data_IF_155816688918
#
_entry.id   IF_155816688918
#
_cell.length_a   1.000
_cell.length_b   1.000
_cell.length_c   1.000
_cell.angle_alpha   90.00
_cell.angle_beta   90.00
_cell.angle_gamma   90.00
#
_symmetry.space_group_name_H-M   'P 1'
#
loop_
_entity.id
_entity.type
_entity.pdbx_description
1 polymer ?
#
# COMPACT_ATOMS: atom_id res chain seq x y z
N UNK A 1 -79.32 2.49 21.81
CA UNK A 1 -78.10 3.22 20.53
C UNK A 1 -76.56 2.69 20.86
N UNK A 2 -76.19 2.53 22.71
CA UNK A 2 -74.90 2.90 22.81
C UNK A 2 -74.03 1.55 22.41
N UNK A 3 -74.81 -0.01 22.45
CA UNK A 3 -74.13 -1.36 22.42
C UNK A 3 -73.67 -1.45 20.89
N UNK A 4 -74.40 -0.28 20.08
CA UNK A 4 -73.47 -0.66 18.23
C UNK A 4 -72.42 0.11 18.18
N UNK A 5 -72.11 0.92 18.90
CA UNK A 5 -70.92 1.99 18.93
C UNK A 5 -69.83 1.02 19.45
N UNK A 6 -69.97 0.34 21.07
CA UNK A 6 -68.99 0.03 21.37
C UNK A 6 -68.63 -1.36 20.42
N UNK A 7 -69.70 -2.02 19.97
CA UNK A 7 -69.06 -3.24 19.16
C UNK A 7 -68.29 -2.95 17.89
N UNK A 8 -68.67 -1.52 16.78
CA UNK A 8 -67.92 -0.86 16.07
C UNK A 8 -66.32 -0.44 16.57
N UNK A 9 -66.41 -0.09 17.93
CA UNK A 9 -65.70 0.69 18.38
C UNK A 9 -64.09 -0.88 18.72
N UNK A 10 -64.80 -2.09 19.08
CA UNK A 10 -64.26 -3.32 19.23
C UNK A 10 -63.69 -3.62 18.83
N UNK A 11 -64.23 -3.65 16.83
CA UNK A 11 -63.94 -4.31 15.94
C UNK A 11 -63.12 -3.32 15.23
N UNK A 12 -63.00 -2.28 15.49
CA UNK A 12 -61.63 -1.20 15.01
C UNK A 12 -60.30 -1.45 15.45
N UNK A 13 -60.66 -1.84 16.93
CA UNK A 13 -59.07 -1.86 17.76
C UNK A 13 -59.06 -3.54 17.22
N UNK A 14 -59.74 -4.84 16.99
CA UNK A 14 -59.11 -5.91 16.76
C UNK A 14 -58.76 -5.91 15.50
N UNK A 15 -59.52 -4.88 14.58
CA UNK A 15 -58.40 -4.72 13.32
C UNK A 15 -57.39 -3.84 13.63
N UNK A 16 -56.88 -2.94 13.83
CA UNK A 16 -55.70 -2.25 13.67
C UNK A 16 -54.55 -3.12 14.63
N UNK A 17 -55.52 -3.85 15.85
CA UNK A 17 -53.98 -4.51 16.46
C UNK A 17 -53.30 -5.51 15.45
N UNK A 18 -54.34 -6.03 14.77
CA UNK A 18 -54.21 -7.28 13.63
C UNK A 18 -53.75 -6.83 12.83
N UNK A 19 -53.64 -5.46 12.14
CA UNK A 19 -52.33 -4.88 10.90
C UNK A 19 -51.26 -4.46 12.01
N UNK A 20 -51.41 -4.44 13.28
CA UNK A 20 -49.73 -4.03 14.04
C UNK A 20 -48.93 -4.86 13.84
N UNK A 21 -49.40 -6.19 14.32
CA UNK A 21 -48.85 -7.58 14.14
C UNK A 21 -48.44 -7.99 13.01
N UNK A 22 -49.36 -7.88 11.69
CA UNK A 22 -49.21 -8.35 10.70
C UNK A 22 -47.65 -7.03 10.32
N UNK A 23 -47.86 -6.18 10.68
CA UNK A 23 -46.72 -5.10 10.08
C UNK A 23 -44.93 -5.55 11.08
N UNK A 24 -45.92 -5.21 12.24
CA UNK A 24 -44.54 -6.58 13.19
C UNK A 24 -43.64 -7.76 12.54
N UNK A 25 -44.88 -8.44 12.39
CA UNK A 25 -44.37 -9.62 11.20
C UNK A 25 -43.73 -9.96 10.29
N UNK A 26 -43.97 -8.90 9.08
CA UNK A 26 -43.09 -8.27 8.13
C UNK A 26 -42.06 -7.64 8.00
N UNK A 27 -41.73 -7.14 9.37
CA UNK A 27 -40.34 -6.71 10.30
C UNK A 27 -40.27 -8.02 10.14
N UNK A 28 -40.04 -8.85 10.71
CA UNK A 28 -39.48 -10.20 11.28
C UNK A 28 -38.80 -10.99 10.70
N UNK A 29 -39.30 -11.20 8.99
CA UNK A 29 -39.34 -11.64 8.10
C UNK A 29 -38.77 -11.09 6.93
N UNK A 30 -37.74 -10.21 6.73
CA UNK A 30 -36.85 -9.42 6.55
C UNK A 30 -35.37 -10.74 6.99
N UNK A 31 -35.66 -11.89 6.87
CA UNK A 31 -34.46 -12.98 6.33
C UNK A 31 -33.60 -12.43 5.77
N UNK A 32 -32.18 -11.68 5.83
CA UNK A 32 -31.31 -11.20 5.51
C UNK A 32 -30.61 -12.74 4.95
N UNK A 33 -30.81 -12.97 3.52
CA UNK A 33 -30.27 -14.01 2.47
C UNK A 33 -28.73 -13.75 2.84
N UNK A 34 -28.34 -14.64 3.92
CA UNK A 34 -26.41 -14.84 3.58
C UNK A 34 -26.16 -14.98 2.60
N UNK A 35 -25.61 -14.17 1.99
CA UNK A 35 -25.03 -14.00 0.91
C UNK A 35 -23.66 -14.87 0.68
N UNK A 36 -23.38 -16.03 0.32
CA UNK A 36 -22.55 -17.01 0.26
C UNK A 36 -21.26 -16.32 -0.05
N UNK A 37 -20.72 -16.08 0.62
CA UNK A 37 -19.52 -15.12 0.75
C UNK A 37 -18.91 -16.57 -0.56
N UNK A 38 -17.98 -16.32 -1.47
CA UNK A 38 -17.52 -16.71 -2.55
C UNK A 38 -15.84 -16.31 -1.63
N UNK A 39 -15.60 -17.61 -1.37
CA UNK A 39 -13.49 -17.51 -0.75
C UNK A 39 -12.95 -18.54 -1.89
N UNK A 40 -12.02 -18.02 -2.46
CA UNK A 40 -11.39 -18.97 -3.17
C UNK A 40 -9.48 -19.07 -2.15
N UNK A 41 -9.16 -20.35 -2.55
CA UNK A 41 -7.69 -20.80 -2.08
C UNK A 41 -6.58 -19.73 -2.49
N UNK A 42 -5.83 -19.10 -1.93
CA UNK A 42 -4.38 -18.51 -2.70
C UNK A 42 -3.24 -19.09 -1.64
N UNK A 43 -1.90 -19.20 -2.64
CA UNK A 43 -0.84 -19.40 -1.58
C UNK A 43 -0.42 -18.37 -0.80
N UNK A 44 0.76 -18.01 -0.25
CA UNK A 44 1.27 -16.69 0.26
C UNK A 44 2.07 -16.47 -1.08
N UNK A 45 3.06 -17.56 -1.68
CA UNK A 45 3.43 -16.66 -2.58
C UNK A 45 2.85 -15.93 -3.77
N UNK A 46 1.84 -16.95 -4.22
CA UNK A 46 1.27 -15.89 -5.20
C UNK A 46 0.51 -14.98 -4.66
N UNK A 47 -0.15 -14.48 -3.61
CA UNK A 47 -0.85 -13.66 -3.35
C UNK A 47 0.66 -12.48 -2.96
N UNK A 48 2.01 -12.78 -2.30
CA UNK A 48 3.07 -11.46 -2.93
C UNK A 48 3.18 -11.28 -4.02
N UNK A 49 3.35 -12.06 -4.87
CA UNK A 49 3.44 -11.89 -6.27
C UNK A 49 2.99 -11.27 -6.74
N UNK A 50 1.41 -10.78 -6.11
CA UNK A 50 0.35 -10.37 -6.66
C UNK A 50 0.33 -9.02 -6.46
N UNK A 51 0.55 -8.61 -4.84
CA UNK A 51 0.65 -7.36 -4.22
C UNK A 51 2.39 -7.31 -4.89
N UNK A 52 3.29 -7.42 -5.08
CA UNK A 52 4.41 -6.99 -6.13
C UNK A 52 4.45 -6.39 -7.46
N UNK A 53 3.79 -7.50 -8.15
CA UNK A 53 2.58 -6.99 -9.30
C UNK A 53 2.33 -5.87 -9.65
N UNK A 54 0.89 -5.59 -8.52
CA UNK A 54 0.48 -3.93 -8.94
C UNK A 54 2.02 -2.66 -8.29
N UNK A 55 2.80 -3.13 -7.26
CA UNK A 55 3.39 -2.09 -6.88
C UNK A 55 3.94 -1.57 -7.88
N UNK A 56 5.04 -3.17 -8.28
CA UNK A 56 5.69 -2.52 -9.63
C UNK A 56 4.92 -2.41 -10.66
N UNK A 57 3.82 -2.20 -11.35
CA UNK A 57 3.02 -2.06 -12.90
C UNK A 57 3.68 -1.03 -12.68
N UNK A 58 4.69 -0.32 -14.14
CA UNK A 58 4.79 0.60 -14.52
C UNK A 58 4.12 1.18 -15.65
N UNK A 59 4.05 1.95 -15.85
CA UNK A 59 2.60 2.69 -16.94
C UNK A 59 3.01 4.17 -17.24
N UNK A 60 2.20 4.96 -18.41
CA UNK A 60 2.40 6.08 -18.60
C UNK A 60 1.32 6.67 -18.43
N UNK A 61 1.67 7.96 -17.63
CA UNK A 61 0.10 8.93 -17.16
C UNK A 61 0.21 10.26 -18.86
N UNK A 62 -1.08 10.05 -19.25
CA UNK A 62 -1.10 10.98 -19.99
C UNK A 62 -2.66 12.04 -19.22
N UNK A 63 -1.91 13.07 -19.30
CA UNK A 63 -3.22 14.45 -18.96
C UNK A 63 -3.95 14.72 -20.04
N UNK A 64 -4.02 14.83 -21.14
CA UNK A 64 -4.33 14.84 -22.17
C UNK A 64 -6.04 14.11 -22.23
N UNK A 65 -5.56 12.89 -21.79
CA UNK A 65 -6.57 11.63 -22.36
C UNK A 65 -7.10 11.13 -20.56
N UNK A 66 -6.58 12.11 -19.75
CA UNK A 66 -6.89 11.53 -18.02
C UNK A 66 -8.74 12.51 -17.37
N UNK A 67 -9.58 11.82 -17.40
CA UNK A 67 -10.90 12.35 -17.09
C UNK A 67 -11.20 13.14 -18.23
N UNK A 68 -12.01 12.81 -19.45
CA UNK A 68 -12.60 13.42 -20.42
C UNK A 68 -13.79 14.06 -19.61
N UNK A 69 -14.16 14.22 -18.40
CA UNK A 69 -15.15 14.81 -18.12
C UNK A 69 -14.52 15.61 -16.87
N UNK A 70 -15.05 16.61 -16.87
CA UNK A 70 -14.51 17.88 -14.88
C UNK A 70 -15.60 16.99 -14.07
N UNK A 71 -14.60 16.76 -12.79
CA UNK A 71 -15.88 16.52 -11.54
C UNK A 71 -14.82 17.34 -10.78
N UNK A 72 -15.29 18.23 -9.74
CA UNK A 72 -14.74 19.06 -8.47
C UNK A 72 -14.81 18.25 -7.31
N UNK A 73 -15.40 16.85 -7.44
CA UNK A 73 -15.24 15.85 -6.55
C UNK A 73 -14.35 15.03 -6.07
N UNK A 74 -13.09 14.97 -7.43
CA UNK A 74 -12.13 14.47 -7.89
C UNK A 74 -10.56 14.87 -7.54
N UNK A 75 -10.05 14.08 -6.37
CA UNK A 75 -9.14 14.79 -6.32
C UNK A 75 -7.56 14.10 -6.91
N UNK A 76 -6.75 14.07 -7.75
CA UNK A 76 -5.55 13.44 -8.52
C UNK A 76 -4.54 13.12 -6.85
N UNK A 77 -3.53 12.07 -7.28
CA UNK A 77 -2.64 11.87 -6.56
C UNK A 77 -2.08 13.08 -7.04
N UNK A 78 -1.02 13.47 -6.11
CA UNK A 78 -0.23 14.87 -6.10
C UNK A 78 0.78 14.83 -6.97
N UNK A 79 1.54 13.09 -7.57
CA UNK A 79 2.28 13.23 -7.92
C UNK A 79 2.28 12.94 -9.43
N UNK A 80 1.22 13.06 -9.95
CA UNK A 80 0.28 13.07 -11.23
C UNK A 80 -0.25 14.76 -11.32
N UNK A 81 -0.74 15.52 -10.23
CA UNK A 81 -0.95 16.77 -10.48
C UNK A 81 0.03 17.81 -11.18
N UNK A 82 -0.82 18.42 -12.29
CA UNK A 82 -0.09 19.27 -13.19
C UNK A 82 0.76 18.99 -14.54
N UNK A 83 0.75 17.32 -14.73
CA UNK A 83 1.55 16.52 -15.60
C UNK A 83 0.34 16.53 -16.48
N UNK A 84 1.78 16.35 -17.84
CA UNK A 84 1.18 16.36 -19.37
C UNK A 84 1.17 15.23 -19.50
N UNK A 85 2.31 13.68 -19.61
CA UNK A 85 2.78 13.00 -19.43
C UNK A 85 3.68 12.63 -18.33
N UNK A 86 3.48 11.30 -17.69
CA UNK A 86 4.73 11.12 -16.88
C UNK A 86 4.48 9.57 -16.33
N UNK A 87 5.79 8.95 -16.82
CA UNK A 87 6.12 7.54 -16.20
C UNK A 87 5.97 7.13 -14.94
N UNK A 88 4.86 6.25 -14.42
CA UNK A 88 4.99 6.24 -12.92
C UNK A 88 4.93 4.73 -12.89
N UNK A 89 5.25 4.34 -11.55
CA UNK A 89 5.19 2.98 -10.68
C UNK A 89 3.79 2.81 -10.26
N UNK A 90 2.99 1.96 -9.32
CA UNK A 90 2.35 1.76 -8.73
C UNK A 90 0.68 1.96 -9.37
N UNK A 91 -0.34 1.68 -8.75
CA UNK A 91 -1.47 1.45 -9.24
C UNK A 91 -1.76 2.85 -8.15
N UNK A 92 -2.40 4.21 -8.77
CA UNK A 92 -3.15 5.10 -8.23
C UNK A 92 -3.51 4.65 -6.67
N UNK A 93 -3.76 6.05 -5.37
CA UNK A 93 -4.43 5.63 -4.72
C UNK A 93 -6.27 5.98 -5.30
N UNK A 94 -7.39 5.47 -4.65
CA UNK A 94 -8.48 5.58 -5.47
C UNK A 94 -9.43 5.29 -4.27
N UNK A 95 -9.91 6.37 -3.47
CA UNK A 95 -11.21 5.96 -2.61
C UNK A 95 -12.37 5.62 -3.19
N UNK A 96 -12.49 4.01 -2.51
CA UNK A 96 -13.73 3.37 -2.66
C UNK A 96 -13.43 2.36 -3.98
N UNK A 97 -12.21 2.57 -5.15
CA UNK A 97 -12.27 1.96 -5.96
C UNK A 97 -11.61 0.49 -5.64
N UNK A 98 -11.73 -0.18 -6.73
CA UNK A 98 -11.46 -1.70 -6.77
C UNK A 98 -10.86 -2.60 -8.36
N UNK A 99 -9.78 -1.23 -9.00
CA UNK A 99 -9.82 -1.50 -10.41
C UNK A 99 -8.13 -2.28 -10.24
N UNK A 100 -7.82 -3.67 -10.02
CA UNK A 100 -6.53 -3.80 -10.30
C UNK A 100 -5.74 -4.07 -11.76
N UNK A 101 -4.82 -4.95 -11.71
CA UNK A 101 -4.14 -5.67 -12.89
C UNK A 101 -5.17 -6.39 -13.63
N UNK A 102 -6.04 -7.62 -12.63
CA UNK A 102 -6.59 -8.32 -13.28
C UNK A 102 -8.23 -7.98 -12.42
N UNK A 103 -8.76 -7.40 -12.15
CA UNK A 103 -9.96 -6.94 -11.50
C UNK A 103 -10.52 -5.68 -11.81
N UNK A 104 -11.60 -5.78 -11.43
CA UNK A 104 -12.60 -4.24 -11.52
C UNK A 104 -13.57 -4.47 -10.88
N UNK A 105 -14.12 -3.48 -10.42
CA UNK A 105 -16.24 -3.49 -10.14
C UNK A 105 -16.77 -2.82 -10.69
N UNK A 106 -16.51 -2.11 -11.82
CA UNK A 106 -16.66 -1.71 -12.97
C UNK A 106 -17.39 -2.45 -14.20
N UNK A 107 -18.54 -2.11 -15.02
CA UNK A 107 -19.17 -2.85 -15.52
C UNK A 107 -18.05 -2.66 -17.10
N UNK A 108 -18.07 -1.78 -17.28
CA UNK A 108 -17.28 -1.42 -18.41
C UNK A 108 -15.57 -1.33 -18.95
N UNK A 109 -14.92 -1.85 -17.93
CA UNK A 109 -13.39 -2.00 -17.60
C UNK A 109 -13.30 -3.09 -16.66
N UNK A 110 -12.17 -3.47 -17.64
CA UNK A 110 -12.02 -4.91 -16.90
C UNK A 110 -10.71 -4.80 -16.19
N UNK A 111 -9.87 -4.06 -16.77
CA UNK A 111 -8.74 -3.70 -15.69
C UNK A 111 -8.21 -2.09 -15.53
N UNK A 112 -6.93 -1.34 -14.55
CA UNK A 112 -6.11 -0.79 -15.20
C UNK A 112 -6.06 -0.11 -15.77
N UNK A 113 -5.85 -0.82 -16.24
CA UNK A 113 -4.82 -0.55 -18.15
C UNK A 113 -6.02 0.07 -18.89
N UNK A 114 -7.30 -0.86 -18.75
CA UNK A 114 -7.65 -0.56 -19.57
C UNK A 114 -8.91 0.48 -19.32
N UNK A 115 -8.95 0.73 -17.98
CA UNK A 115 -9.28 1.79 -17.93
C UNK A 115 -8.56 3.12 -18.30
N UNK A 116 -7.65 3.41 -17.98
CA UNK A 116 -6.67 4.57 -18.44
C UNK A 116 -6.91 4.74 -19.82
N UNK A 117 -6.81 3.65 -20.67
CA UNK A 117 -7.08 3.34 -22.30
C UNK A 117 -8.50 3.82 -22.50
N UNK A 118 -9.57 3.80 -21.49
CA UNK A 118 -10.66 4.37 -22.05
C UNK A 118 -11.00 6.23 -21.12
N UNK A 119 -10.03 6.54 -20.80
CA UNK A 119 -9.85 8.00 -20.37
C UNK A 119 -10.53 8.03 -18.95
N UNK A 120 -10.35 6.48 -18.09
CA UNK A 120 -10.70 7.18 -16.54
C UNK A 120 -10.02 7.87 -15.91
N UNK A 121 -10.08 8.55 -14.85
CA UNK A 121 -9.18 9.37 -13.86
C UNK A 121 -8.49 8.37 -13.24
N UNK A 122 -7.21 8.94 -13.20
CA UNK A 122 -6.35 7.78 -12.70
C UNK A 122 -6.02 7.99 -11.13
N UNK A 123 -6.90 7.62 -10.50
CA UNK A 123 -6.79 7.74 -8.79
C UNK A 123 -8.00 9.00 -8.28
N UNK A 124 -8.20 9.20 -6.90
CA UNK A 124 -9.10 9.47 -6.18
C UNK A 124 -8.83 10.10 -5.03
N UNK A 125 -7.78 10.62 -4.40
CA UNK A 125 -7.06 11.07 -2.90
C UNK A 125 -8.42 11.72 -1.98
N UNK A 126 -9.46 12.17 -2.82
CA UNK A 126 -10.42 12.61 -1.75
C UNK A 126 -11.30 11.53 -1.29
N UNK A 127 -11.08 11.60 0.31
CA UNK A 127 -11.38 10.51 1.28
C UNK A 127 -12.70 10.58 1.43
N UNK A 128 -13.83 11.27 0.61
CA UNK A 128 -15.40 11.43 0.88
C UNK A 128 -16.19 11.30 0.14
N UNK A 129 -17.59 10.85 0.23
CA UNK A 129 -18.60 10.80 -0.53
C UNK A 129 -18.33 9.08 -1.27
N UNK A 130 -17.81 8.39 -0.75
CA UNK A 130 -18.02 6.96 -1.80
C UNK A 130 -16.95 7.18 -2.84
N UNK A 131 -17.01 6.23 -3.59
CA UNK A 131 -16.19 5.94 -4.61
C UNK A 131 -16.81 6.78 -5.99
N UNK A 132 -15.87 7.68 -6.68
CA UNK A 132 -16.69 8.45 -7.46
C UNK A 132 -16.56 7.63 -9.26
N UNK A 133 -17.52 7.67 -9.84
CA UNK A 133 -17.43 7.38 -11.11
C UNK A 133 -16.35 7.63 -12.08
N UNK A 134 -16.45 6.93 -13.16
CA UNK A 134 -14.87 6.58 -14.15
C UNK A 134 -13.87 7.59 -13.50
N UNK A 135 -13.24 7.07 -12.10
CA UNK A 135 -12.22 6.91 -11.28
C UNK A 135 -11.10 5.30 -11.35
N UNK A 136 -10.52 5.31 -11.39
CA UNK A 136 -9.64 4.11 -11.97
C UNK A 136 -8.04 4.11 -10.69
N UNK A 137 -8.54 3.07 -10.15
CA UNK A 137 -7.42 2.45 -8.83
C UNK A 137 -7.94 1.84 -7.72
N UNK A 138 -6.87 1.38 -6.42
CA UNK A 138 -6.95 1.25 -5.51
C UNK A 138 -7.56 1.73 -4.22
N UNK A 139 -8.44 1.20 -3.37
CA UNK A 139 -8.34 1.94 -2.08
C UNK A 139 -7.64 1.03 -0.95
N UNK A 140 -7.26 1.16 0.05
CA UNK A 140 -6.54 0.50 0.75
C UNK A 140 -7.18 -0.89 1.07
N UNK A 141 -8.32 -1.15 1.26
CA UNK A 141 -8.76 -2.60 0.79
C UNK A 141 -9.61 -2.93 -0.40
N UNK A 142 -9.38 -2.22 -1.28
CA UNK A 142 -9.74 -2.47 -2.63
C UNK A 142 -8.48 -3.31 -2.92
N UNK A 143 -6.90 -2.69 -2.56
CA UNK A 143 -5.71 -3.53 -3.05
C UNK A 143 -5.51 -4.46 -1.86
N UNK A 144 -5.90 -4.85 -0.95
CA UNK A 144 -6.30 -6.25 0.20
C UNK A 144 -7.24 -7.23 -0.60
N UNK A 145 -8.58 -6.87 -1.34
CA UNK A 145 -9.24 -7.67 -2.08
C UNK A 145 -8.69 -8.08 -3.39
N UNK A 146 -8.03 -7.25 -4.15
CA UNK A 146 -7.38 -7.37 -5.34
C UNK A 146 -6.14 -8.37 -5.25
N UNK A 147 -5.01 -8.47 -4.16
CA UNK A 147 -4.25 -9.44 -3.81
C UNK A 147 -4.81 -10.82 -3.69
N UNK A 148 -5.96 -10.63 -3.07
CA UNK A 148 -6.69 -11.70 -2.32
C UNK A 148 -7.71 -12.77 -3.33
N UNK A 149 -7.75 -11.96 -4.47
CA UNK A 149 -8.68 -12.49 -5.39
C UNK A 149 -10.22 -12.32 -4.88
N UNK A 150 -10.69 -11.55 -4.02
CA UNK A 150 -11.90 -11.68 -3.46
C UNK A 150 -13.00 -11.19 -4.52
N UNK A 151 -13.77 -11.81 -4.77
CA UNK A 151 -14.69 -11.68 -5.61
C UNK A 151 -15.59 -10.25 -5.76
N UNK A 152 -15.54 -9.56 -4.98
CA UNK A 152 -16.10 -8.38 -4.32
C UNK A 152 -14.76 -6.81 -3.78
N UNK A 153 -15.65 -5.84 -4.13
CA UNK A 153 -14.73 -4.66 -3.15
C UNK A 153 -14.83 -5.18 -1.47
N UNK A 154 -14.31 -5.16 -0.91
CA UNK A 154 -14.65 -4.77 0.82
C UNK A 154 -14.32 -3.81 0.98
N UNK A 155 -14.84 -3.12 2.17
CA UNK A 155 -14.21 -2.09 2.63
C UNK A 155 -13.53 -2.97 4.24
N UNK A 156 -12.68 -2.05 4.84
CA UNK A 156 -12.14 -2.46 6.08
C UNK A 156 -12.88 -3.25 7.19
N UNK A 157 -13.73 -2.50 6.88
CA UNK A 157 -15.10 -3.80 7.97
C UNK A 157 -15.36 -4.74 7.86
N UNK A 158 -15.87 -4.90 6.47
CA UNK A 158 -15.92 -5.92 5.72
C UNK A 158 -15.24 -7.30 5.12
N UNK A 159 -13.96 -6.91 5.71
CA UNK A 159 -12.53 -8.17 5.75
C UNK A 159 -12.57 -8.91 6.37
N UNK A 160 -14.00 -8.77 7.85
CA UNK A 160 -14.07 -10.21 8.38
C UNK A 160 -14.85 -11.06 8.57
N UNK A 161 -15.37 -10.81 6.80
CA UNK A 161 -16.04 -11.88 6.61
C UNK A 161 -14.61 -12.67 5.87
N UNK A 162 -13.52 -12.29 4.94
CA UNK A 162 -12.81 -13.13 4.55
C UNK A 162 -11.75 -13.55 5.27
N UNK A 163 -11.48 -12.92 6.27
CA UNK A 163 -10.03 -13.25 7.24
C UNK A 163 -10.79 -13.66 8.73
N UNK A 164 -9.70 -14.41 9.60
CA UNK A 164 -9.79 -14.69 10.60
C UNK A 164 -8.82 -13.89 11.82
N UNK A 165 -8.91 -13.25 12.70
CA UNK A 165 -8.61 -12.45 13.58
C UNK A 165 -7.03 -13.34 14.17
N UNK A 166 -6.36 -13.18 14.01
CA UNK A 166 -4.58 -13.69 15.09
C UNK A 166 -4.61 -13.06 16.07
N UNK A 167 -3.41 -13.69 16.58
CA UNK A 167 -2.71 -12.95 18.15
C UNK A 167 -1.43 -12.74 16.95
N UNK A 168 -0.79 -11.41 17.15
CA UNK A 168 0.35 -10.16 17.02
C UNK A 168 2.02 -11.09 16.81
N UNK A 169 1.14 -12.19 17.61
CA UNK A 169 2.93 -13.00 17.64
C UNK A 169 3.14 -13.98 16.47
N UNK A 170 1.48 -14.54 16.01
CA UNK A 170 1.82 -15.07 15.07
C UNK A 170 1.55 -14.92 13.46
N UNK A 171 2.00 -13.53 12.88
CA UNK A 171 2.31 -12.88 12.60
C UNK A 171 3.18 -13.71 10.93
N UNK A 172 2.37 -13.84 9.91
CA UNK A 172 3.54 -14.82 8.90
C UNK A 172 2.72 -13.64 7.49
N UNK A 173 3.88 -13.43 6.39
CA UNK A 173 3.80 -12.66 5.21
C UNK A 173 2.43 -12.88 4.22
N UNK A 174 1.90 -11.90 4.21
CA UNK A 174 0.29 -12.34 3.42
C UNK A 174 -0.43 -12.06 4.57
N UNK A 175 -0.46 -12.14 5.62
CA UNK A 175 -1.20 -11.96 6.69
C UNK A 175 -1.73 -10.46 7.05
N UNK A 176 -2.56 -9.72 7.03
CA UNK A 176 -3.31 -8.19 6.92
C UNK A 176 -3.14 -7.83 8.42
N UNK A 177 -2.91 -6.25 8.36
CA UNK A 177 -3.03 -5.57 9.81
C UNK A 177 -4.25 -4.48 9.62
N UNK A 178 -5.23 -4.64 9.98
CA UNK A 178 -6.65 -3.80 9.87
C UNK A 178 -7.10 -3.23 10.83
N UNK A 179 -6.82 -1.75 10.79
CA UNK A 179 -7.60 -0.64 11.76
C UNK A 179 -9.33 -0.54 11.07
N UNK A 180 -9.92 -1.21 11.63
CA UNK A 180 -10.92 -1.35 10.88
C UNK A 180 -12.01 0.20 11.23
N UNK A 181 -12.47 0.13 9.78
CA UNK A 181 -13.38 1.60 9.07
C UNK A 181 -12.10 2.47 9.25
N UNK A 182 -11.21 2.10 9.31
CA UNK A 182 -9.76 3.30 8.72
C UNK A 182 -8.91 3.28 7.65
N UNK A 183 -7.72 2.19 8.05
CA UNK A 183 -6.97 1.48 7.06
C UNK A 183 -6.34 0.06 7.05
N UNK A 184 -5.93 -0.69 5.66
CA UNK A 184 -5.62 -1.81 6.02
C UNK A 184 -4.11 -1.84 5.56
N UNK A 185 -3.10 -2.60 5.92
CA UNK A 185 -2.13 -2.80 5.26
C UNK A 185 -1.89 -4.65 5.66
N UNK A 186 -0.87 -4.85 4.31
CA UNK A 186 -0.55 -6.34 4.16
C UNK A 186 1.06 -6.33 4.89
N UNK A 187 0.86 -7.51 6.17
CA UNK A 187 2.29 -7.38 6.16
C UNK A 187 3.43 -8.41 5.63
N UNK A 188 4.61 -8.06 5.55
CA UNK A 188 5.80 -8.70 4.80
C UNK A 188 6.85 -9.36 5.61
N UNK A 189 7.48 -8.16 6.15
CA UNK A 189 8.23 -8.98 7.39
C UNK A 189 8.28 -7.59 8.47
N UNK A 190 8.97 -8.09 9.61
CA UNK A 190 9.76 -7.07 10.91
C UNK A 190 10.94 -6.22 10.12
N UNK A 191 11.07 -5.09 10.53
CA UNK A 191 12.33 -4.58 10.18
C UNK A 191 13.47 -4.68 10.66
N UNK A 192 14.68 -5.06 10.14
CA UNK A 192 16.49 -5.13 10.53
C UNK A 192 16.48 -5.14 11.55
N UNK A 193 15.74 -3.59 11.95
CA UNK A 193 16.19 -3.25 13.48
C UNK A 193 14.81 -3.54 14.66
N UNK A 194 13.72 -3.93 14.42
CA UNK A 194 12.56 -4.63 15.37
C UNK A 194 12.13 -3.40 15.51
N UNK A 195 12.24 -2.41 14.98
CA UNK A 195 11.07 -0.86 15.58
C UNK A 195 10.02 -1.16 14.91
N UNK A 196 10.01 -2.41 13.56
CA UNK A 196 8.35 -1.50 13.08
C UNK A 196 7.96 -3.05 12.27
N UNK A 197 7.54 -2.71 11.08
CA UNK A 197 6.92 -3.53 10.27
C UNK A 197 6.71 -2.85 8.67
N UNK A 198 7.26 -3.88 7.97
CA UNK A 198 7.59 -3.51 6.24
C UNK A 198 6.20 -4.24 6.09
N UNK A 199 5.19 -3.39 5.37
CA UNK A 199 4.42 -3.46 4.75
C UNK A 199 3.78 -3.37 3.18
N UNK A 200 2.78 -3.65 2.66
CA UNK A 200 2.33 -3.30 1.34
C UNK A 200 0.84 -2.29 1.27
N UNK A 201 0.70 -1.26 1.20
CA UNK A 201 -0.43 -0.70 0.75
C UNK A 201 -0.73 0.47 0.44
N UNK A 202 -1.90 0.26 -0.60
CA UNK A 202 -2.63 1.80 -1.16
C UNK A 202 -3.15 2.72 -0.07
N UNK A 203 -1.87 3.69 -0.26
CA UNK A 203 -2.51 4.98 0.50
C UNK A 203 -2.43 5.80 0.02
N UNK A 204 -3.13 7.10 0.70
CA UNK A 204 -3.24 8.52 0.71
C UNK A 204 -2.23 9.22 1.61
N UNK A 205 -1.12 8.78 1.74
CA UNK A 205 0.02 8.77 2.62
C UNK A 205 0.50 10.81 2.38
N UNK A 206 -0.20 11.23 4.12
CA UNK A 206 0.21 12.62 3.99
C UNK A 206 1.45 13.63 4.18
N UNK A 207 2.28 12.58 4.33
CA UNK A 207 3.36 12.40 5.04
C UNK A 207 4.45 12.90 3.54
N UNK A 208 3.85 12.06 2.71
CA UNK A 208 4.95 12.00 1.31
C UNK A 208 4.15 11.89 0.20
N UNK A 209 3.34 12.99 -0.59
CA UNK A 209 2.31 12.85 -1.58
C UNK A 209 2.79 12.35 -2.73
N UNK A 210 4.22 12.06 -2.85
CA UNK A 210 4.68 11.18 -3.94
C UNK A 210 4.41 9.17 -3.84
N UNK A 211 3.50 9.08 -2.30
CA UNK A 211 3.18 7.91 -2.18
C UNK A 211 1.49 7.70 -2.34
N UNK A 212 0.90 7.91 -3.17
CA UNK A 212 -0.44 8.16 -3.21
C UNK A 212 -0.60 7.28 -3.76
N UNK A 213 -0.34 6.36 -3.81
CA UNK A 213 -0.44 4.73 -5.21
C UNK A 213 -0.36 3.31 -3.32
N UNK A 214 -0.02 2.01 -4.91
CA UNK A 214 0.17 1.03 -4.23
C UNK A 214 1.81 1.41 -3.62
N UNK A 215 2.10 0.64 -2.29
CA UNK A 215 3.34 1.17 -2.30
C UNK A 215 4.06 -0.18 -1.26
N UNK A 216 5.29 -0.08 -1.04
CA UNK A 216 6.12 -0.40 0.29
C UNK A 216 6.57 0.68 1.00
N UNK A 217 5.77 0.52 2.45
CA UNK A 217 6.23 1.31 3.37
C UNK A 217 6.58 0.72 4.36
N UNK A 218 7.13 1.60 5.96
CA UNK A 218 7.67 1.20 6.93
C UNK A 218 6.22 1.39 7.54
N UNK A 219 6.12 0.46 8.76
CA UNK A 219 5.19 1.33 10.44
C UNK A 219 5.78 0.64 11.28
N UNK A 220 6.09 1.90 12.25
CA UNK A 220 6.84 1.48 13.84
C UNK A 220 5.44 0.78 14.72
N UNK A 221 6.03 -0.15 15.50
CA UNK A 221 5.08 -1.04 16.57
C UNK A 221 3.97 -0.03 17.20
N UNK A 222 4.87 1.15 16.66
CA UNK A 222 4.09 2.65 18.03
C UNK A 222 2.72 2.89 17.29
N UNK A 223 2.99 2.67 15.39
CA UNK A 223 1.84 3.36 14.93
C UNK A 223 0.71 2.22 14.92
N UNK A 224 1.14 1.26 14.66
CA UNK A 224 0.48 -0.22 15.08
C UNK A 224 -0.34 -0.32 15.85
N UNK A 225 0.41 -0.02 17.23
CA UNK A 225 -0.28 0.32 18.29
C UNK A 225 -1.58 1.17 18.39
N UNK A 226 -1.29 2.15 18.09
CA UNK A 226 -2.12 3.94 18.31
C UNK A 226 -3.16 3.33 17.50
N UNK A 227 -2.68 3.16 15.77
CA UNK A 227 -3.78 2.73 14.98
C UNK A 227 -3.88 4.19 14.28
N UNK A 228 -4.81 4.36 13.13
CA UNK A 228 -5.16 5.19 12.47
C UNK A 228 -6.81 5.91 13.22
N UNK A 229 -6.97 7.30 13.87
CA UNK A 229 -8.17 7.52 14.69
C UNK A 229 -8.11 7.04 16.08
N UNK A 230 -6.95 6.37 16.20
CA UNK A 230 -6.66 5.69 17.68
C UNK A 230 -7.77 4.39 17.73
N UNK A 231 -7.53 3.83 16.55
CA UNK A 231 -8.28 2.07 16.48
C UNK A 231 -7.31 1.38 16.01
N UNK A 232 -6.50 0.34 16.45
CA UNK A 232 -5.80 0.14 16.77
C UNK A 232 -5.55 -0.92 15.24
N UNK A 233 -4.54 -1.10 14.70
CA UNK A 233 -4.71 -2.76 13.71
C UNK A 233 -4.57 -3.46 14.39
N UNK A 234 -5.80 -4.42 14.35
CA UNK A 234 -5.84 -6.11 14.21
C UNK A 234 -5.30 -6.42 13.50
N UNK A 235 -4.95 -7.94 13.85
CA UNK A 235 -3.78 -9.03 13.25
C UNK A 235 -4.89 -9.82 12.73
N UNK A 236 -5.10 -10.16 11.07
CA UNK A 236 -6.12 -10.98 10.36
C UNK A 236 -5.38 -12.11 9.72
N UNK A 237 -5.51 -13.12 9.04
CA UNK A 237 -5.10 -13.95 8.44
C UNK A 237 -6.59 -14.63 7.13
N UNK A 238 -5.95 -14.42 6.23
CA UNK A 238 -6.94 -14.87 5.60
C UNK A 238 -7.69 -16.30 5.38
N UNK A 239 -8.99 -16.51 5.18
CA UNK A 239 -9.78 -17.84 5.65
C UNK A 239 -9.10 -18.69 4.75
N UNK A 240 -9.04 -18.41 3.73
CA UNK A 240 -8.32 -19.72 2.68
C UNK A 240 -6.73 -19.74 2.18
N UNK A 241 -5.59 -19.13 2.66
CA UNK A 241 -4.59 -18.82 2.59
C UNK A 241 -3.78 -20.42 3.32
N UNK A 242 -3.14 -20.76 2.24
CA UNK A 242 -2.12 -22.02 1.61
C UNK A 242 -0.57 -21.28 2.16
N UNK A 243 -0.02 -22.27 2.84
CA UNK A 243 1.64 -21.93 3.53
C UNK A 243 1.91 -22.42 2.23
N UNK A 244 3.00 -21.69 1.78
CA UNK A 244 4.15 -21.88 1.05
C UNK A 244 5.37 -21.34 1.35
N UNK A 245 6.33 -21.90 0.47
CA UNK A 245 7.62 -20.62 0.97
C UNK A 245 7.43 -19.00 -0.24
N UNK A 246 7.65 -18.13 0.54
CA UNK A 246 7.61 -17.22 0.05
C UNK A 246 8.90 -16.46 -0.31
N UNK A 247 9.65 -16.20 -1.45
CA UNK A 247 10.93 -14.97 -1.17
C UNK A 247 10.53 -13.75 -1.00
N UNK A 248 10.83 -13.28 0.03
CA UNK A 248 10.76 -11.92 0.33
C UNK A 248 11.81 -11.38 -0.25
N UNK A 249 12.12 -9.80 0.26
CA UNK A 249 13.21 -9.26 -0.29
C UNK A 249 14.55 -9.55 0.58
N UNK A 250 15.50 -9.83 -0.57
CA UNK A 250 16.75 -10.39 -0.41
C UNK A 250 17.71 -9.29 0.67
N UNK A 251 17.59 -7.93 0.10
CA UNK A 251 18.39 -7.61 1.32
C UNK A 251 17.90 -7.21 2.72
N UNK A 252 18.85 -7.83 3.75
CA UNK A 252 18.86 -7.68 4.94
C UNK A 252 18.70 -6.20 5.76
N UNK A 253 18.67 -5.28 5.38
CA UNK A 253 19.12 -3.91 5.80
C UNK A 253 17.20 -3.67 5.95
N UNK A 254 16.78 -3.85 5.03
CA UNK A 254 14.91 -3.42 5.34
C UNK A 254 14.83 -3.54 6.66
N UNK A 255 14.09 -2.36 6.74
CA UNK A 255 13.49 -1.23 6.18
C UNK A 255 14.79 0.14 6.23
N UNK A 256 15.11 0.14 5.41
CA UNK A 256 16.35 1.69 4.84
C UNK A 256 15.95 2.88 3.93
N UNK A 257 14.42 2.28 3.29
CA UNK A 257 14.82 3.63 2.22
C UNK A 257 13.97 5.24 2.24
N UNK A 258 14.57 5.46 3.73
CA UNK A 258 15.11 7.30 3.98
C UNK A 258 16.07 7.44 4.79
N UNK A 259 16.44 8.29 4.66
CA UNK A 259 17.34 8.75 5.99
C UNK A 259 17.40 8.61 7.27
N UNK A 260 16.02 8.76 7.62
CA UNK A 260 15.20 8.58 8.93
C UNK A 260 15.45 6.74 9.72
N UNK A 261 15.37 5.92 8.49
CA UNK A 261 15.83 4.56 8.77
C UNK A 261 16.66 4.31 8.19
N UNK A 262 17.98 5.05 8.06
CA UNK A 262 19.63 4.47 6.70
C UNK A 262 20.17 3.63 8.48
N UNK A 263 20.53 2.78 7.37
CA UNK A 263 21.60 1.65 7.92
C UNK A 263 22.70 2.27 8.75
N UNK A 264 23.58 2.05 9.97
CA UNK A 264 24.43 3.11 9.88
C UNK A 264 25.94 2.00 9.38
N UNK A 265 26.40 2.92 8.49
CA UNK A 265 27.85 2.09 8.31
C UNK A 265 29.10 2.59 8.90
N UNK A 266 29.77 1.11 9.04
CA UNK A 266 30.60 1.23 9.87
C UNK A 266 32.28 1.25 8.41
N UNK A 267 33.38 1.91 8.85
CA UNK A 267 34.16 2.35 7.97
C UNK A 267 35.07 0.74 7.83
N UNK A 268 35.62 0.53 6.52
CA UNK A 268 36.27 -0.60 6.21
C UNK A 268 35.55 -2.31 6.58
N UNK A 269 34.31 -1.78 6.65
CA UNK A 269 33.10 -2.99 6.29
C UNK A 269 32.75 -3.04 4.74
N UNK A 270 32.37 -4.18 4.41
CA UNK A 270 31.51 -4.25 3.30
C UNK A 270 30.70 -4.41 3.42
N UNK A 271 29.66 -4.10 2.32
CA UNK A 271 28.00 -4.05 2.67
C UNK A 271 27.60 -4.23 1.50
N UNK A 272 26.51 -5.06 1.57
CA UNK A 272 25.87 -5.97 0.54
C UNK A 272 24.63 -5.60 0.19
N UNK A 273 23.77 -5.38 -0.84
CA UNK A 273 22.34 -4.78 -0.39
C UNK A 273 21.79 -5.68 -2.57
N UNK A 274 20.62 -5.21 -2.37
CA UNK A 274 19.30 -5.24 -3.69
C UNK A 274 18.04 -4.31 -3.69
N UNK A 275 18.16 -3.34 -5.03
CA UNK A 275 16.96 -3.17 -4.87
C UNK A 275 16.03 -4.11 -5.64
N UNK A 276 15.28 -4.78 -4.30
CA UNK A 276 14.61 -5.71 -4.69
C UNK A 276 13.07 -5.56 -5.37
N UNK A 277 12.64 -4.09 -5.53
CA UNK A 277 11.48 -3.57 -5.93
C UNK A 277 11.10 -2.20 -6.56
N UNK A 278 10.33 -1.74 -7.62
CA UNK A 278 10.22 -0.20 -8.05
C UNK A 278 10.22 0.76 -7.23
N UNK A 279 11.49 1.72 -6.68
CA UNK A 279 11.24 2.72 -6.01
C UNK A 279 12.11 2.10 -4.47
N UNK A 280 12.36 1.12 -4.92
CA UNK A 280 13.33 0.69 -3.32
C UNK A 280 14.37 1.99 -3.44
N UNK A 281 14.65 2.06 -2.42
CA UNK A 281 16.06 3.05 -2.01
C UNK A 281 16.67 2.90 -0.92
N UNK A 282 18.35 1.74 -0.73
CA UNK A 282 18.52 1.87 0.18
C UNK A 282 19.51 3.28 0.70
N UNK A 283 19.24 3.64 1.73
CA UNK A 283 19.83 4.75 2.13
C UNK A 283 21.03 4.05 3.85
N UNK A 284 22.07 4.63 3.28
CA UNK A 284 23.23 4.26 4.58
C UNK A 284 23.85 5.51 4.76
N UNK A 285 24.13 5.31 6.38
CA UNK A 285 24.35 7.07 7.58
C UNK A 285 26.21 6.71 7.17
N UNK A 286 27.02 7.29 8.00
CA UNK A 286 27.89 7.17 8.35
C UNK A 286 28.62 8.73 9.25
N UNK A 287 29.34 8.55 9.95
CA UNK A 287 29.97 10.01 10.75
C UNK A 287 31.78 10.47 10.40
N UNK A 288 32.34 11.25 10.12
CA UNK A 288 33.33 11.49 9.92
C UNK A 288 33.50 12.72 10.75
N UNK A 289 34.47 12.40 12.04
CA UNK A 289 35.36 13.11 12.88
C UNK A 289 36.05 14.20 12.70
N UNK A 290 36.40 14.16 11.76
CA UNK A 290 37.84 14.90 11.36
C UNK A 290 37.52 15.17 9.77
N UNK A 291 37.63 16.62 9.29
CA UNK A 291 38.02 17.09 7.78
C UNK A 291 39.12 15.56 7.03
N UNK A 292 38.97 15.31 5.89
CA UNK A 292 39.66 13.91 5.62
C UNK A 292 39.08 13.71 4.22
N UNK A 293 39.85 12.53 3.27
CA UNK A 293 39.40 12.11 2.50
C UNK A 293 38.53 10.68 2.46
N UNK A 294 37.86 10.33 2.25
CA UNK A 294 37.11 9.12 2.46
C UNK A 294 37.29 8.32 1.13
N UNK A 295 37.47 7.08 0.52
CA UNK A 295 37.39 6.16 -0.42
C UNK A 295 36.27 5.23 -0.70
N UNK A 296 35.65 5.55 -1.37
CA UNK A 296 34.65 5.12 -1.55
C UNK A 296 35.03 4.11 -2.79
N UNK A 297 34.72 2.77 -1.86
CA UNK A 297 35.42 1.41 -3.32
C UNK A 297 33.86 0.72 -3.36
N UNK A 298 33.68 0.31 -4.76
CA UNK A 298 32.66 -0.15 -5.40
C UNK A 298 32.76 -1.17 -6.01
N UNK A 299 32.93 -2.00 -5.53
CA UNK A 299 33.21 -3.87 -5.91
C UNK A 299 32.32 -3.85 -7.00
N UNK A 300 31.21 -4.02 -6.61
CA UNK A 300 30.07 -4.59 -7.94
C UNK A 300 28.99 -3.29 -7.81
N UNK A 301 27.94 -2.82 -8.94
CA UNK A 301 27.15 -2.28 -9.06
C UNK A 301 26.58 -2.38 -10.26
N UNK A 302 25.02 -3.36 -10.10
CA UNK A 302 24.44 -3.25 -11.39
C UNK A 302 24.17 -1.89 -12.17
N UNK A 303 23.81 -2.29 -13.71
CA UNK A 303 23.86 -1.56 -14.63
C UNK A 303 22.71 -0.30 -14.54
N UNK A 304 21.55 -1.24 -13.77
CA UNK A 304 20.52 0.23 -13.67
C UNK A 304 20.65 0.84 -12.01
N UNK A 305 21.67 0.44 -11.44
CA UNK A 305 21.84 1.47 -10.12
C UNK A 305 22.42 2.52 -10.36
N UNK A 306 22.19 3.47 -9.41
CA UNK A 306 23.05 4.43 -8.52
C UNK A 306 23.43 4.49 -7.56
N UNK A 307 24.74 5.11 -6.91
CA UNK A 307 25.19 5.50 -5.56
C UNK A 307 25.12 6.91 -5.80
N UNK A 308 24.56 7.49 -4.62
CA UNK A 308 24.86 8.58 -4.61
C UNK A 308 25.59 9.21 -3.04
N UNK A 309 26.46 9.97 -3.02
CA UNK A 309 27.10 10.64 -1.53
C UNK A 309 26.52 11.87 -1.22
N UNK A 310 26.16 12.42 -0.17
CA UNK A 310 25.51 13.49 0.14
C UNK A 310 25.15 13.92 1.68
N UNK A 311 25.25 15.24 1.64
CA UNK A 311 24.92 15.52 3.90
C UNK A 311 23.46 15.82 3.95
N UNK A 312 23.52 15.88 5.15
CA UNK A 312 22.04 16.12 5.83
C UNK A 312 21.53 17.47 5.70
N UNK A 313 21.90 17.93 4.11
CA UNK A 313 21.17 18.94 3.56
C UNK A 313 21.02 18.72 2.44
N UNK A 314 21.28 17.64 1.84
CA UNK A 314 21.32 17.18 0.04
C UNK A 314 22.30 17.50 -0.16
N UNK A 315 23.44 18.15 -0.12
CA UNK A 315 24.34 18.56 -1.17
C UNK A 315 25.26 17.48 -1.47
N UNK A 316 25.19 17.16 -2.54
CA UNK A 316 25.63 15.97 -3.32
C UNK A 316 27.23 16.28 -3.40
N UNK A 317 28.20 15.31 -3.28
CA UNK A 317 29.16 15.03 -2.93
C UNK A 317 30.25 14.24 -4.11
N UNK A 318 28.89 12.94 -4.89
CA UNK A 318 29.54 12.19 -5.64
C UNK A 318 27.82 11.15 -6.54
N UNK A 319 27.89 11.03 -7.30
CA UNK A 319 27.25 9.92 -8.22
C UNK A 319 27.87 9.22 -9.03
N UNK A 320 27.69 7.88 -8.40
CA UNK A 320 28.05 6.42 -9.23
C UNK A 320 27.60 5.63 -9.97
N UNK A 321 27.84 4.72 -11.29
CA UNK A 321 27.09 3.78 -11.74
C UNK A 321 27.55 2.55 -12.14
N UNK A 322 29.00 2.89 -11.82
CA UNK A 322 30.23 2.01 -12.42
C UNK A 322 30.91 2.00 -10.97
N UNK A 323 31.52 0.69 -11.34
CA UNK A 323 32.17 0.19 -10.47
C UNK A 323 34.09 0.86 -10.25
N UNK A 324 34.49 1.07 -8.94
CA UNK A 324 35.75 1.72 -8.87
C UNK A 324 35.99 2.15 -7.37
N UNK A 325 37.51 2.84 -7.25
CA UNK A 325 37.74 3.51 -5.91
C UNK A 325 37.53 5.46 -6.41
N UNK A 326 36.43 5.52 -5.87
CA UNK A 326 36.41 7.27 -5.94
C UNK A 326 37.02 7.94 -4.18
N UNK A 327 38.11 9.41 -4.58
CA UNK A 327 38.53 9.79 -3.29
C UNK A 327 37.23 10.90 -3.55
N UNK A 328 37.03 11.06 -1.78
CA UNK A 328 36.29 12.35 -1.85
C UNK A 328 36.43 13.15 -1.14
N UNK A 329 37.16 14.75 -0.64
CA UNK A 329 37.19 14.91 0.55
C UNK A 329 35.93 15.51 0.85
N UNK A 330 35.25 15.14 2.55
CA UNK A 330 34.89 15.57 2.40
C UNK A 330 35.33 16.19 4.40
N UNK A 331 34.29 17.05 4.85
CA UNK A 331 34.21 17.83 6.30
C UNK A 331 33.68 16.53 7.35
N UNK A 332 34.45 17.48 8.59
CA UNK A 332 33.56 16.78 9.77
C UNK A 332 31.81 17.40 9.89
N UNK A 333 31.41 15.63 9.76
CA UNK A 333 29.87 15.99 9.27
C UNK A 333 29.14 14.87 9.54
N UNK A 334 28.01 14.29 9.20
CA UNK A 334 27.14 13.38 8.85
C UNK A 334 26.61 12.96 7.49
N UNK A 335 27.20 12.07 6.81
CA UNK A 335 27.09 11.46 5.68
C UNK A 335 25.87 10.70 5.21
N UNK A 336 25.16 11.09 4.40
CA UNK A 336 24.32 9.66 3.37
C UNK A 336 24.54 9.11 2.28
N UNK A 337 24.96 7.68 1.80
CA UNK A 337 24.98 7.08 0.97
C UNK A 337 23.95 6.19 0.31
N UNK A 338 22.96 6.86 -0.77
CA UNK A 338 21.66 5.79 -1.35
C UNK A 338 22.42 5.36 -2.47
N UNK A 339 21.57 3.69 -2.48
CA UNK A 339 21.50 3.20 -3.85
C UNK A 339 20.03 3.50 -4.13
N UNK A 340 19.73 3.54 -5.44
CA UNK A 340 18.75 3.19 -5.99
C UNK A 340 18.06 2.73 -7.61
N UNK A 341 17.42 2.30 -7.80
CA UNK A 341 17.08 1.92 -9.13
C UNK A 341 17.04 3.10 -10.27
N UNK A 342 17.52 2.84 -11.31
CA UNK A 342 17.50 3.98 -12.41
C UNK A 342 16.11 3.85 -13.30
N UNK A 343 15.10 4.91 -14.08
CA UNK A 343 14.12 4.26 -14.41
C UNK A 343 13.18 2.76 -14.13
N UNK A 344 12.86 2.99 -13.01
CA UNK A 344 12.24 2.07 -12.73
C UNK A 344 13.00 0.61 -12.12
N UNK A 345 13.96 0.39 -12.36
CA UNK A 345 14.62 -1.06 -12.96
C UNK A 345 14.96 -1.22 -11.38
N UNK A 346 14.88 -2.68 -10.50
CA UNK A 346 14.84 -3.49 -9.96
C UNK A 346 15.54 -4.51 -10.55
N UNK A 347 15.88 -5.81 -9.28
CA UNK A 347 16.29 -7.07 -9.78
C UNK A 347 17.06 -7.60 -8.74
N UNK A 348 17.81 -8.96 -9.32
CA UNK A 348 18.29 -9.96 -8.18
C UNK A 348 19.65 -9.89 -8.25
N UNK A 349 20.56 -8.77 -9.03
CA UNK A 349 21.92 -8.31 -9.00
C UNK A 349 22.21 -7.64 -7.78
N UNK A 350 23.33 -8.04 -7.14
CA UNK A 350 23.78 -7.51 -5.58
C UNK A 350 24.40 -6.62 -5.93
N UNK A 351 24.44 -5.23 -5.18
CA UNK A 351 25.68 -4.28 -5.43
C UNK A 351 26.54 -4.26 -3.69
N UNK A 352 27.64 -4.04 -4.56
CA UNK A 352 28.44 -3.87 -2.55
C UNK A 352 29.49 -3.35 -2.93
N UNK A 353 29.95 -2.41 -1.90
CA UNK A 353 30.72 -1.26 -1.64
C UNK A 353 31.43 -1.18 0.00
N UNK A 354 32.52 -0.76 -0.11
CA UNK A 354 33.04 -0.47 1.46
C UNK A 354 33.39 1.01 1.20
N UNK A 355 33.43 1.94 2.40
CA UNK A 355 33.77 2.96 2.53
C UNK A 355 35.19 2.56 3.61
N UNK A 356 36.42 3.39 3.14
CA UNK A 356 37.76 3.39 3.74
C UNK A 356 37.84 5.06 4.53
N UNK A 357 38.78 4.90 5.53
CA UNK A 357 38.82 6.32 5.96
C UNK A 357 39.71 6.50 6.31
#
# INVERSE_FOLDING_TARGET
MLIKGYLFYLVFIVALVGLIVAIFSFQKDSKTEKKEIKISRISRSVAYNRGMDMINYVWEYNGARNGIEDNVDIKLPFYLEGKSSVKVSGIPYCWGGYIGLDISNQNDVKNFQDAIEKGYIAGNVNCSGGYKDLTAGLDCSGFVCAVFKIPEKCSTKGLVNYFDEIDINELKPMDILNSIGNHVVIFIKESSDKKGVIVMESTTNRESRTKEKTVINFRSWDEIKKGVNNIPYTPMRYKKIVDDKVRLFQDQYEFNSTKLYSTNLNTNEIYKGYIDYVGDEDYYKFLLDVDKFINLNIMNIPKYCRITIFDDNDNIYGEYTKTGVNAIPLKKGTYYLKVEGIDFQYGEEEYNFIIHD
#
